data_IF_264865884660
#
_entry.id   IF_264865884660
#
_cell.length_a   1.000
_cell.length_b   1.000
_cell.length_c   1.000
_cell.angle_alpha   90.00
_cell.angle_beta   90.00
_cell.angle_gamma   90.00
#
_symmetry.space_group_name_H-M   'P 1'
#
loop_
_entity.id
_entity.type
_entity.pdbx_description
1 polymer ?
#
# COMPACT_ATOMS: atom_id res chain seq x y z
N UNK A 1 5.52 -0.36 23.39
CA UNK A 1 6.24 -0.05 22.26
C UNK A 1 5.58 -0.56 20.84
N UNK A 2 5.76 -1.83 21.44
CA UNK A 2 5.19 -2.71 20.17
C UNK A 2 3.99 -3.07 19.46
N UNK A 3 2.92 -3.03 20.56
CA UNK A 3 1.55 -3.01 20.32
C UNK A 3 1.33 -2.04 19.18
N UNK A 4 1.78 -0.43 19.21
CA UNK A 4 1.58 0.35 18.32
C UNK A 4 1.61 0.28 16.90
N UNK A 5 2.67 -0.33 16.74
CA UNK A 5 3.32 -0.29 15.09
C UNK A 5 2.88 -1.47 14.68
N UNK A 6 2.66 -3.04 15.52
CA UNK A 6 1.55 -3.57 14.75
C UNK A 6 0.41 -3.52 14.39
N UNK A 7 0.09 -2.21 14.91
CA UNK A 7 -2.03 -1.78 14.53
C UNK A 7 -1.46 -0.79 13.18
N UNK A 8 -0.16 -0.20 13.29
CA UNK A 8 -0.23 0.19 11.56
C UNK A 8 -0.73 -0.90 10.53
N UNK A 9 1.13 -1.45 10.91
CA UNK A 9 0.69 -2.46 9.65
C UNK A 9 -0.21 -3.08 9.73
N UNK A 10 -0.96 -3.39 10.40
CA UNK A 10 -2.84 -3.56 10.10
C UNK A 10 -3.78 -2.97 9.08
N UNK A 11 -3.17 -1.31 9.91
CA UNK A 11 -4.09 -0.22 9.05
C UNK A 11 -3.81 -0.45 7.65
N UNK A 12 -2.49 -0.26 7.00
CA UNK A 12 -2.36 -0.45 5.84
C UNK A 12 -2.16 -1.51 4.67
N UNK A 13 -2.86 -2.72 5.54
CA UNK A 13 -3.20 -3.91 5.08
C UNK A 13 -1.43 -4.40 4.54
N UNK A 14 -0.70 -4.22 5.37
CA UNK A 14 0.58 -4.69 4.70
C UNK A 14 0.89 -6.03 3.85
N UNK A 15 -0.05 -7.29 4.18
CA UNK A 15 -0.03 -8.31 3.50
C UNK A 15 -0.24 -8.22 2.09
N UNK A 16 -1.48 -6.96 1.93
CA UNK A 16 -1.69 -6.98 0.74
C UNK A 16 -0.74 -6.05 -0.54
N UNK A 17 -0.08 -5.23 0.19
CA UNK A 17 0.99 -4.47 0.17
C UNK A 17 2.15 -5.32 -0.77
N UNK A 18 2.45 -5.96 0.39
CA UNK A 18 3.59 -7.14 -0.82
C UNK A 18 3.07 -7.89 -1.79
N UNK A 19 1.36 -8.36 -1.89
CA UNK A 19 1.33 -8.81 -2.95
C UNK A 19 0.86 -7.76 -4.48
N UNK A 20 0.82 -5.97 -3.62
CA UNK A 20 0.78 -5.81 -4.75
C UNK A 20 2.38 -5.46 -5.85
N UNK A 21 3.40 -5.48 -4.94
CA UNK A 21 5.08 -5.51 -4.96
C UNK A 21 5.28 -6.61 -5.81
N UNK A 22 5.13 -7.75 -5.37
CA UNK A 22 4.91 -9.22 -5.70
C UNK A 22 4.66 -9.27 -7.16
N UNK A 23 3.47 -8.95 -7.35
CA UNK A 23 2.76 -8.98 -8.84
C UNK A 23 2.95 -8.23 -9.42
N UNK A 24 3.42 -6.61 -9.77
CA UNK A 24 4.45 -5.55 -10.19
C UNK A 24 5.99 -6.28 -10.31
N UNK A 25 6.69 -7.11 -9.41
CA UNK A 25 7.92 -7.47 -10.15
C UNK A 25 7.59 -8.56 -11.11
N UNK A 26 6.35 -9.73 -10.65
CA UNK A 26 6.09 -11.38 -11.39
C UNK A 26 5.77 -10.42 -13.07
N UNK A 27 4.87 -9.29 -12.71
CA UNK A 27 4.20 -8.51 -14.19
C UNK A 27 5.77 -8.45 -15.06
N UNK A 28 6.59 -7.80 -14.83
CA UNK A 28 8.11 -7.25 -15.05
C UNK A 28 9.14 -8.16 -15.95
N UNK A 29 9.04 -9.30 -14.66
CA UNK A 29 10.35 -10.52 -14.48
C UNK A 29 9.81 -11.75 -15.44
N UNK A 30 8.77 -11.89 -15.28
CA UNK A 30 7.73 -13.51 -15.76
C UNK A 30 7.06 -13.20 -17.30
N UNK A 31 6.67 -11.75 -17.22
CA UNK A 31 5.92 -11.44 -18.31
C UNK A 31 6.25 -10.61 -19.56
N UNK A 32 6.43 -9.16 -19.19
CA UNK A 32 6.88 -8.00 -20.04
C UNK A 32 8.29 -8.19 -20.17
N UNK A 33 9.79 -8.86 -19.53
CA UNK A 33 11.05 -9.15 -19.97
C UNK A 33 10.86 -10.19 -21.29
N UNK A 34 10.58 -11.57 -20.74
CA UNK A 34 10.32 -12.40 -22.21
C UNK A 34 8.93 -11.94 -23.47
N UNK A 35 8.53 -11.04 -23.24
CA UNK A 35 7.36 -10.86 -24.24
C UNK A 35 8.34 -9.71 -25.00
N UNK A 36 9.05 -9.33 -24.69
CA UNK A 36 10.12 -8.46 -25.46
C UNK A 36 10.76 -8.71 -26.25
N UNK A 37 11.00 -8.06 -27.82
CA UNK A 37 11.53 -8.95 -29.11
C UNK A 37 12.78 -8.95 -29.04
N UNK A 38 13.69 -10.26 -28.50
CA UNK A 38 15.06 -9.98 -28.08
C UNK A 38 15.90 -8.88 -29.00
N UNK A 39 15.76 -8.24 -30.37
CA UNK A 39 16.68 -7.36 -30.71
C UNK A 39 17.39 -5.83 -31.11
N UNK A 40 15.76 -5.06 -30.11
CA UNK A 40 15.49 -3.91 -30.64
C UNK A 40 14.77 -3.09 -29.19
N UNK A 41 14.01 -4.47 -28.42
CA UNK A 41 13.60 -3.81 -26.84
C UNK A 41 14.38 -4.52 -26.08
N UNK A 42 13.89 -3.28 -24.33
CA UNK A 42 14.36 -3.38 -23.08
C UNK A 42 13.27 -2.89 -22.56
N UNK A 43 13.48 -3.39 -21.32
CA UNK A 43 12.40 -2.95 -19.94
C UNK A 43 13.00 -0.94 -20.14
N UNK A 44 11.43 -0.61 -20.07
CA UNK A 44 11.78 1.09 -20.06
C UNK A 44 12.10 1.64 -18.91
N UNK A 45 12.03 0.67 -18.15
CA UNK A 45 12.51 1.41 -16.22
C UNK A 45 13.76 0.80 -15.78
N UNK A 46 14.77 1.53 -15.86
CA UNK A 46 16.24 0.28 -14.80
C UNK A 46 15.38 -0.31 -13.27
N UNK A 47 15.93 -0.96 -12.68
CA UNK A 47 15.80 -1.90 -11.69
C UNK A 47 15.22 -0.88 -10.83
N UNK A 48 16.50 0.33 -10.42
CA UNK A 48 16.12 1.70 -9.71
C UNK A 48 14.54 2.14 -9.77
N UNK A 49 14.63 2.75 -10.95
CA UNK A 49 13.37 3.24 -11.31
C UNK A 49 11.95 2.76 -11.19
N UNK A 50 11.86 1.22 -11.50
CA UNK A 50 11.15 0.09 -11.12
C UNK A 50 10.69 0.11 -9.47
N UNK A 51 11.88 0.43 -8.90
CA UNK A 51 11.67 -0.19 -7.53
C UNK A 51 10.90 1.16 -6.82
N UNK A 52 11.20 2.14 -7.36
CA UNK A 52 10.33 3.09 -7.12
C UNK A 52 9.44 3.41 -7.18
N UNK A 53 8.96 3.30 -8.86
CA UNK A 53 7.41 3.05 -9.24
C UNK A 53 7.13 2.24 -8.25
N UNK A 54 6.95 0.89 -7.93
CA UNK A 54 6.16 0.02 -7.01
C UNK A 54 6.60 0.57 -5.54
N UNK A 55 7.06 1.22 -5.04
CA UNK A 55 7.15 1.42 -3.88
C UNK A 55 6.11 2.66 -4.04
N UNK A 56 6.12 3.53 -4.76
CA UNK A 56 4.86 4.80 -4.53
C UNK A 56 3.63 4.09 -5.10
N UNK A 57 3.48 2.89 -5.63
CA UNK A 57 2.39 2.22 -5.64
C UNK A 57 2.16 1.88 -4.76
N UNK A 58 2.63 1.14 -3.63
CA UNK A 58 2.70 0.32 -2.60
C UNK A 58 1.86 1.49 -1.65
N UNK A 59 2.81 2.92 -1.91
CA UNK A 59 2.45 4.24 -0.88
C UNK A 59 0.90 4.62 -1.13
N UNK A 60 0.48 4.51 -1.91
CA UNK A 60 -0.71 5.21 -2.43
C UNK A 60 -2.19 3.89 -2.38
N UNK A 61 -1.46 2.93 -2.71
CA UNK A 61 -2.48 1.81 -2.17
C UNK A 61 -2.41 1.69 -0.27
N UNK A 62 -1.34 2.28 0.33
CA UNK A 62 -1.85 2.09 1.96
C UNK A 62 -2.33 3.37 2.10
N UNK A 63 -2.15 4.61 1.62
CA UNK A 63 -3.06 6.16 1.79
C UNK A 63 -4.39 5.52 1.29
N UNK A 64 -4.98 4.48 0.35
CA UNK A 64 -6.22 4.05 0.03
C UNK A 64 -6.95 3.53 1.29
N UNK A 65 -6.34 2.49 1.95
CA UNK A 65 -6.46 1.52 3.03
C UNK A 65 -6.98 2.81 4.41
N UNK A 66 -6.38 3.23 4.35
CA UNK A 66 -6.06 4.66 5.86
C UNK A 66 -7.71 5.30 5.80
N UNK A 67 -7.70 5.68 4.10
CA UNK A 67 -8.65 6.83 3.86
C UNK A 67 -10.35 6.07 3.83
N UNK A 68 -10.18 4.36 3.24
CA UNK A 68 -10.90 3.14 3.82
C UNK A 68 -11.94 3.28 4.78
N UNK A 69 -10.92 3.16 5.87
CA UNK A 69 -11.03 2.77 7.07
C UNK A 69 -11.13 4.01 7.99
N UNK A 70 -10.91 5.13 7.44
CA UNK A 70 -11.57 6.14 7.85
C UNK A 70 -12.93 6.55 7.99
N UNK A 71 -13.24 6.63 6.78
CA UNK A 71 -14.83 6.36 6.30
C UNK A 71 -15.83 5.42 6.85
N UNK A 72 -15.47 3.93 7.03
CA UNK A 72 -15.76 2.76 7.83
C UNK A 72 -15.47 2.64 8.93
N UNK A 73 -15.16 3.70 9.75
CA UNK A 73 -15.36 3.68 11.05
C UNK A 73 -16.40 3.25 12.13
N UNK A 74 -17.33 4.41 11.54
CA UNK A 74 -18.58 3.93 12.20
C UNK A 74 -19.28 2.46 12.16
N UNK A 75 -19.18 1.99 10.73
CA UNK A 75 -20.20 0.33 10.29
C UNK A 75 -19.00 -0.44 10.97
N UNK A 76 -17.73 -0.35 11.02
CA UNK A 76 -16.89 -1.28 11.42
C UNK A 76 -16.73 -1.71 13.16
N UNK A 77 -17.44 -0.38 13.86
CA UNK A 77 -17.39 -0.10 15.07
C UNK A 77 -18.74 -1.55 15.22
N UNK A 78 -19.38 -1.11 14.93
CA UNK A 78 -20.53 -2.31 15.31
C UNK A 78 -20.10 -3.54 14.59
N UNK A 79 -19.64 -3.95 13.12
CA UNK A 79 -19.67 -5.02 12.79
C UNK A 79 -18.37 -5.82 12.96
N UNK A 80 -17.64 -5.17 13.42
CA UNK A 80 -16.01 -5.59 13.79
C UNK A 80 -15.29 -4.76 14.94
N UNK A 81 -15.96 -4.62 16.08
CA UNK A 81 -15.21 -3.64 17.02
C UNK A 81 -13.71 -4.07 17.47
N UNK A 82 -13.00 -5.66 17.10
CA UNK A 82 -11.71 -5.87 17.84
C UNK A 82 -10.90 -5.20 16.31
N UNK A 83 -11.23 -5.26 15.29
CA UNK A 83 -10.38 -4.42 13.67
C UNK A 83 -10.20 -3.29 13.79
N UNK A 84 -11.48 -2.27 14.60
CA UNK A 84 -11.33 -1.27 14.57
C UNK A 84 -9.94 -0.46 15.18
N UNK A 85 -8.86 0.35 13.74
CA UNK A 85 -7.70 1.23 14.39
C UNK A 85 -8.32 2.43 14.41
N UNK A 86 -9.10 3.28 13.91
CA UNK A 86 -9.03 4.54 13.18
C UNK A 86 -10.05 4.89 14.30
N UNK A 87 -10.13 5.96 15.35
CA UNK A 87 -11.08 6.02 16.06
C UNK A 87 -10.70 5.23 17.38
N UNK A 88 -10.38 4.44 17.19
CA UNK A 88 -9.82 3.71 19.11
C UNK A 88 -8.33 3.66 19.21
N UNK A 89 -7.41 3.08 17.99
CA UNK A 89 -6.16 3.00 18.56
C UNK A 89 -5.41 4.38 18.13
N UNK A 90 -5.93 4.96 16.71
CA UNK A 90 -5.08 5.96 16.00
C UNK A 90 -6.21 7.15 15.65
N UNK A 91 -6.16 8.26 15.76
CA UNK A 91 -6.97 9.50 16.04
C UNK A 91 -7.47 9.76 14.39
N UNK A 92 -8.56 10.35 14.29
CA UNK A 92 -8.93 10.56 13.02
C UNK A 92 -8.58 11.39 12.48
N UNK A 93 -7.91 12.57 12.96
CA UNK A 93 -7.23 13.50 12.26
C UNK A 93 -5.33 12.95 12.28
N UNK A 94 -5.11 11.86 13.25
CA UNK A 94 -3.68 11.72 12.63
C UNK A 94 -3.68 10.35 11.13
N UNK A 95 -5.34 9.90 11.02
CA UNK A 95 -5.00 8.87 10.21
C UNK A 95 -5.52 9.61 8.72
N UNK A 96 -6.10 11.11 8.94
CA UNK A 96 -6.06 11.71 7.63
C UNK A 96 -4.33 12.19 7.26
N UNK A 97 -3.89 13.02 8.10
CA UNK A 97 -2.42 13.47 7.96
C UNK A 97 -2.05 12.22 7.49
N UNK A 98 -1.44 10.80 7.64
CA UNK A 98 -1.03 9.66 7.12
C UNK A 98 -1.15 9.42 6.25
N UNK A 99 -2.65 9.62 5.45
CA UNK A 99 -3.48 9.58 4.21
C UNK A 99 -2.93 10.31 3.05
N UNK A 100 -2.64 11.85 3.73
CA UNK A 100 -2.06 12.75 3.18
C UNK A 100 -0.83 12.68 2.66
N UNK A 101 0.35 12.51 3.63
CA UNK A 101 1.77 12.19 3.65
C UNK A 101 1.80 11.19 2.67
N UNK A 102 1.38 9.93 2.65
CA UNK A 102 1.11 8.94 1.40
C UNK A 102 1.29 9.34 -0.01
N UNK A 103 -0.09 9.89 -0.19
CA UNK A 103 -0.41 10.19 -1.52
C UNK A 103 0.86 11.74 -2.34
N UNK A 104 1.85 12.29 -1.02
CA UNK A 104 2.49 13.68 -1.37
C UNK A 104 3.80 12.79 -1.74
N UNK A 105 3.72 12.04 -1.05
CA UNK A 105 5.61 10.52 -1.13
C UNK A 105 5.19 9.77 -2.19
N UNK A 106 3.96 9.78 -2.44
CA UNK A 106 3.91 8.00 -3.30
C UNK A 106 3.30 8.53 -4.74
#
# INVERSE_FOLDING_TARGET
>A
MSKKILSIFSLVRFPNLLIIAFTQYAMRYLLMEPLLPSDSFELQFGDFQFALLVFSTMLIAAAGYIINDYFDTRADLINKPTRVVVGVAISRKVAMILHLILNIIG
#
